data_IF_801263863119
#
_entry.id   IF_801263863119
#
_cell.length_a   1.000
_cell.length_b   1.000
_cell.length_c   1.000
_cell.angle_alpha   90.00
_cell.angle_beta   90.00
_cell.angle_gamma   90.00
#
_symmetry.space_group_name_H-M   'P 1'
#
loop_
_entity.id
_entity.type
_entity.pdbx_description
1 polymer ?
#
# COMPACT_ATOMS: atom_id res chain seq x y z
N UNK A 1 1.54 -6.01 -1.79
CA UNK A 1 0.27 -6.81 -1.86
C UNK A 1 -0.44 -6.96 -3.50
N UNK A 2 -0.15 -8.48 -4.16
CA UNK A 2 -1.07 -8.91 -5.37
C UNK A 2 -1.73 -9.63 -5.47
N UNK A 3 -2.87 -9.25 -6.47
CA UNK A 3 -4.20 -10.11 -6.47
C UNK A 3 -4.06 -10.37 -7.79
N UNK A 4 -5.32 -11.69 -8.26
CA UNK A 4 -5.72 -11.49 -9.45
C UNK A 4 -6.21 -10.37 -10.19
N UNK A 5 -5.88 -10.24 -11.47
CA UNK A 5 -6.66 -8.88 -12.09
C UNK A 5 -8.59 -8.74 -12.11
N UNK A 6 -8.63 -7.25 -11.30
CA UNK A 6 -9.78 -7.27 -11.20
C UNK A 6 -9.93 -7.04 -9.96
N UNK A 7 -9.11 -7.65 -9.34
CA UNK A 7 -9.50 -7.71 -7.60
C UNK A 7 -8.39 -6.96 -6.55
N UNK A 8 -8.18 -5.40 -7.05
CA UNK A 8 -7.05 -4.77 -6.43
C UNK A 8 -7.50 -4.67 -5.04
N UNK A 9 -8.62 -4.11 -5.19
CA UNK A 9 -9.22 -3.28 -3.74
C UNK A 9 -9.16 -5.02 -2.66
N UNK A 10 -9.45 -6.18 -3.14
CA UNK A 10 -9.33 -7.11 -2.16
C UNK A 10 -7.78 -7.27 -1.35
N UNK A 11 -6.56 -6.44 -2.11
CA UNK A 11 -5.76 -6.69 -1.80
C UNK A 11 -5.06 -5.52 -0.79
N UNK A 12 -5.92 -4.74 -0.41
CA UNK A 12 -5.65 -3.32 0.16
C UNK A 12 -6.02 -3.51 1.71
N UNK A 13 -6.97 -4.37 2.53
CA UNK A 13 -7.30 -4.98 3.79
C UNK A 13 -5.76 -5.41 4.43
N UNK A 14 -5.43 -6.67 3.20
CA UNK A 14 -4.27 -7.05 3.64
C UNK A 14 -2.74 -6.62 3.66
N UNK A 15 -2.30 -5.58 2.63
CA UNK A 15 -1.70 -4.73 2.79
C UNK A 15 -1.70 -3.73 4.32
N UNK A 16 -2.53 -3.06 4.18
CA UNK A 16 -2.67 -2.42 5.49
C UNK A 16 -2.35 -2.81 6.76
N UNK A 17 -2.53 -4.07 7.14
CA UNK A 17 -2.14 -5.70 7.98
C UNK A 17 -0.73 -5.67 8.31
N UNK A 18 0.00 -5.33 7.22
CA UNK A 18 1.21 -5.61 6.79
C UNK A 18 2.65 -4.22 7.12
N UNK A 19 1.63 -3.29 6.60
CA UNK A 19 2.53 -1.94 7.26
C UNK A 19 2.20 -1.50 8.60
N UNK A 20 1.00 -1.74 9.08
CA UNK A 20 0.49 -1.68 10.46
C UNK A 20 1.55 -2.27 11.53
N UNK A 21 1.73 -3.70 11.22
CA UNK A 21 3.08 -3.97 12.00
C UNK A 21 4.33 -3.66 11.68
N UNK A 22 4.72 -3.52 10.72
CA UNK A 22 6.69 -2.75 10.21
C UNK A 22 6.43 -1.24 10.82
N UNK A 23 5.31 -0.04 10.51
CA UNK A 23 5.03 1.14 11.58
C UNK A 23 5.01 0.51 12.92
N UNK A 24 4.53 0.03 13.43
CA UNK A 24 4.45 -0.44 14.94
C UNK A 24 5.80 -1.22 15.47
N UNK A 25 7.03 -1.86 14.39
CA UNK A 25 7.97 -2.42 14.70
C UNK A 25 8.96 -1.02 14.77
N UNK A 26 8.93 -0.21 13.63
CA UNK A 26 9.58 1.31 13.56
C UNK A 26 9.56 2.35 14.97
N UNK A 27 8.01 2.32 15.02
CA UNK A 27 8.06 2.94 16.39
C UNK A 27 8.55 2.27 17.69
N UNK A 28 8.51 0.88 17.69
CA UNK A 28 9.26 0.12 18.98
C UNK A 28 10.81 0.51 19.11
N UNK A 29 11.20 0.31 17.57
CA UNK A 29 12.87 0.64 17.61
C UNK A 29 13.18 1.99 17.74
N UNK A 30 12.39 3.02 18.04
CA UNK A 30 12.26 4.34 18.68
C UNK A 30 13.02 5.44 16.97
N UNK A 31 12.70 4.75 15.87
CA UNK A 31 13.40 5.18 14.55
C UNK A 31 12.20 6.70 14.23
N UNK A 32 13.16 7.43 13.73
CA UNK A 32 12.89 9.39 13.63
C UNK A 32 11.29 9.46 12.89
N UNK A 33 11.92 8.67 11.71
CA UNK A 33 11.15 8.21 11.18
C UNK A 33 10.01 7.15 10.65
N UNK A 34 9.20 6.60 11.05
CA UNK A 34 8.15 5.28 10.68
C UNK A 34 7.33 5.42 9.69
N UNK A 35 7.31 6.58 8.90
CA UNK A 35 6.12 6.21 7.55
C UNK A 35 6.76 4.99 6.85
N UNK A 36 5.59 4.16 6.42
CA UNK A 36 5.34 2.98 5.93
C UNK A 36 4.62 3.59 4.28
N UNK A 37 5.20 2.98 3.04
CA UNK A 37 4.36 3.07 1.89
C UNK A 37 4.39 1.58 1.84
N UNK A 38 3.08 1.26 1.08
CA UNK A 38 2.57 -0.41 0.56
C UNK A 38 1.76 0.00 -1.11
N UNK A 39 2.26 -0.27 -2.11
CA UNK A 39 1.16 -0.49 -3.18
C UNK A 39 0.30 -1.88 -3.18
N UNK A 40 -0.73 -1.95 -3.64
CA UNK A 40 -1.77 -2.76 -3.77
C UNK A 40 -1.80 -2.92 -5.50
N UNK A 41 -1.81 -4.06 -6.01
CA UNK A 41 -1.78 -4.18 -7.51
C UNK A 41 -2.27 -5.30 -8.05
N UNK A 42 -2.91 -5.61 -9.56
CA UNK A 42 -3.49 -6.96 -9.93
C UNK A 42 -2.61 -7.19 -10.79
N UNK A 43 -1.69 -6.01 -11.59
CA UNK A 43 -1.03 -5.99 -12.37
C UNK A 43 -1.20 -4.99 -13.90
N UNK A 44 -2.19 -4.76 -13.48
CA UNK A 44 -2.77 -3.32 -14.61
C UNK A 44 -2.91 -2.19 -13.50
N UNK A 45 -4.17 -2.12 -12.89
CA UNK A 45 -4.09 -1.31 -11.38
C UNK A 45 -2.78 -1.12 -10.01
N UNK A 46 -2.81 -0.59 -10.03
CA UNK A 46 -1.92 -0.02 -9.04
C UNK A 46 -2.15 0.99 -7.67
N UNK A 47 -2.64 0.80 -6.54
CA UNK A 47 -3.27 1.86 -5.56
C UNK A 47 -1.90 1.89 -4.46
N UNK A 48 -1.70 3.16 -4.06
CA UNK A 48 -0.74 3.36 -3.15
C UNK A 48 -1.29 3.90 -2.08
N UNK A 49 -0.06 2.85 -0.85
CA UNK A 49 -1.19 3.08 0.55
C UNK A 49 0.33 4.08 1.37
N UNK A 50 -0.19 4.73 2.31
CA UNK A 50 0.66 5.71 3.25
C UNK A 50 0.33 5.11 4.99
N UNK A 51 1.19 5.11 5.57
CA UNK A 51 0.90 5.30 7.30
C UNK A 51 2.23 6.26 7.45
N UNK A 52 2.03 7.56 8.14
CA UNK A 52 2.60 8.60 8.49
C UNK A 52 3.00 8.59 10.15
N UNK A 53 4.38 9.00 10.43
CA UNK A 53 4.38 8.70 11.91
C UNK A 53 3.18 9.49 12.88
N UNK A 54 2.41 10.20 12.48
CA UNK A 54 1.06 10.62 13.13
C UNK A 54 -0.02 9.36 13.22
N UNK A 55 0.29 8.30 12.50
CA UNK A 55 -0.40 7.25 12.36
C UNK A 55 -1.83 7.41 11.84
N UNK A 56 -1.70 8.30 10.49
CA UNK A 56 -2.12 8.43 9.66
C UNK A 56 -2.44 8.04 8.72
N UNK A 57 -3.59 6.72 8.10
CA UNK A 57 -3.47 6.15 7.05
C UNK A 57 -3.63 6.85 5.62
N UNK A 58 -3.40 6.71 4.66
CA UNK A 58 -3.68 7.66 3.21
C UNK A 58 -3.57 6.22 2.48
N UNK A 59 -5.04 6.88 1.48
CA UNK A 59 -4.61 5.94 0.61
C UNK A 59 -5.04 6.73 -1.61
N UNK A 60 -3.73 6.73 -1.73
CA UNK A 60 -3.42 7.49 -3.30
C UNK A 60 -4.63 7.33 -4.12
N UNK A 61 -4.38 7.88 -5.50
CA UNK A 61 -5.46 7.92 -6.39
C UNK A 61 -5.09 6.09 -7.33
N UNK A 62 -5.88 5.57 -7.98
CA UNK A 62 -5.68 4.44 -8.38
C UNK A 62 -4.85 5.02 -9.80
N UNK A 63 -3.31 4.33 -9.91
CA UNK A 63 -2.92 4.21 -11.40
C UNK A 63 -3.26 2.96 -11.93
N UNK A 64 -3.97 3.54 -13.49
CA UNK A 64 -4.41 2.30 -14.39
C UNK A 64 -3.68 2.45 -15.89
N UNK A 65 -2.74 1.08 -15.88
CA UNK A 65 -1.56 1.27 -17.03
C UNK A 65 -2.71 0.59 -18.72
N UNK A 66 -2.60 1.45 -19.03
CA UNK A 66 -3.52 1.09 -20.62
C UNK A 66 -2.60 0.74 -21.69
N UNK A 67 -2.31 -0.69 -21.82
CA UNK A 67 -1.08 -1.00 -22.94
C UNK A 67 -1.90 -0.86 -24.21
N UNK A 68 -1.46 -0.05 -24.88
CA UNK A 68 -1.82 0.15 -26.31
C UNK A 68 -1.63 -0.88 -26.92
N UNK A 69 -2.34 -1.23 -28.44
CA UNK A 69 -2.49 -2.53 -29.01
C UNK A 69 -0.84 -1.81 -29.95
N UNK A 70 -0.18 -3.30 -30.03
CA UNK A 70 0.87 -2.82 -30.52
C UNK A 70 0.65 -3.33 -31.94
#
# INVERSE_FOLDING_TARGET
EAKREGDVSRACGQLLGYMACVHASRVAAGRTDTTVYGVATDGFEYRFLSIDPQKVFRMGGLVDLQFGDL
#
